data_IF_658164099991
#
_entry.id   IF_658164099991
#
_cell.length_a   1.000
_cell.length_b   1.000
_cell.length_c   1.000
_cell.angle_alpha   90.00
_cell.angle_beta   90.00
_cell.angle_gamma   90.00
#
_symmetry.space_group_name_H-M   'P 1'
#
loop_
_entity.id
_entity.type
_entity.pdbx_description
1 polymer ?
#
# COMPACT_ATOMS: atom_id res chain seq x y z
N UNK A 1 75.37 49.50 -1.79
CA UNK A 1 74.54 48.51 -2.46
C UNK A 1 73.73 47.71 -1.51
N UNK A 2 72.60 48.13 -1.34
CA UNK A 2 71.40 47.94 -0.32
C UNK A 2 70.48 46.54 -1.14
N UNK A 3 70.52 45.39 -1.35
CA UNK A 3 69.20 44.28 -1.85
C UNK A 3 68.48 44.15 -0.96
N UNK A 4 67.38 44.73 -1.58
CA UNK A 4 66.15 44.49 -0.69
C UNK A 4 65.81 43.36 -1.03
N UNK A 5 64.82 41.96 -0.12
CA UNK A 5 64.30 41.08 -0.74
C UNK A 5 63.04 40.83 -0.96
N UNK A 6 62.48 40.25 -1.79
CA UNK A 6 61.34 40.32 -2.07
C UNK A 6 60.35 39.08 -1.50
N UNK A 7 58.99 40.00 -0.57
CA UNK A 7 57.95 38.94 0.03
C UNK A 7 57.29 38.26 -1.40
N UNK A 8 57.38 36.93 -1.43
CA UNK A 8 56.39 36.41 -1.93
C UNK A 8 55.29 36.00 -0.97
N UNK A 9 53.92 37.05 -1.48
CA UNK A 9 52.77 36.60 -1.08
C UNK A 9 52.20 35.23 -1.12
N UNK A 10 52.01 34.43 -0.37
CA UNK A 10 51.18 33.03 -0.30
C UNK A 10 49.37 33.62 0.00
N UNK A 11 48.64 33.37 -1.25
CA UNK A 11 47.39 33.48 -1.22
C UNK A 11 46.38 32.45 -0.79
N UNK A 12 46.01 32.29 0.15
CA UNK A 12 45.09 31.03 0.48
C UNK A 12 44.33 30.52 -0.47
N UNK A 13 44.10 29.28 -1.07
CA UNK A 13 43.06 28.70 -2.23
C UNK A 13 42.29 28.49 -1.02
N UNK A 14 40.66 28.71 -0.80
CA UNK A 14 39.72 28.59 -0.48
C UNK A 14 39.01 27.26 -1.36
N UNK A 15 38.81 26.49 -0.54
CA UNK A 15 38.03 25.05 -1.37
C UNK A 15 36.55 25.01 -0.44
N UNK A 16 36.13 25.61 -1.67
CA UNK A 16 34.44 25.56 -1.31
C UNK A 16 34.28 23.76 -1.01
N UNK A 17 33.70 23.93 0.09
CA UNK A 17 32.64 22.22 0.11
C UNK A 17 31.03 22.33 -0.45
N UNK A 18 31.05 22.09 -1.62
CA UNK A 18 29.67 21.97 -1.98
C UNK A 18 28.87 20.50 -1.08
N UNK A 19 27.96 20.95 -0.59
CA UNK A 19 26.81 20.18 -0.09
C UNK A 19 25.91 19.81 -0.81
N UNK A 20 25.75 18.97 -1.20
CA UNK A 20 24.97 18.01 -2.11
C UNK A 20 23.76 17.51 -1.30
N UNK A 21 22.62 18.73 -1.19
CA UNK A 21 21.60 17.99 -0.59
C UNK A 21 20.66 17.38 -1.32
N UNK A 22 20.71 15.96 -1.15
CA UNK A 22 19.77 15.25 -1.44
C UNK A 22 18.77 15.10 -1.05
N UNK A 23 17.61 15.77 -2.30
CA UNK A 23 16.16 15.67 -1.81
C UNK A 23 15.51 14.55 -1.53
N UNK A 24 15.53 13.93 -0.64
CA UNK A 24 14.70 12.33 -1.00
C UNK A 24 13.35 12.84 -1.41
N UNK A 25 12.69 12.69 -2.66
CA UNK A 25 11.54 12.39 -2.96
C UNK A 25 10.33 12.04 -1.93
N UNK A 26 9.58 12.47 -1.37
CA UNK A 26 8.36 11.90 -0.73
C UNK A 26 7.66 10.52 -1.36
N UNK A 27 7.48 9.65 -1.29
CA UNK A 27 6.64 8.94 -1.80
C UNK A 27 5.15 8.80 -1.47
N UNK A 28 4.39 9.20 -2.53
CA UNK A 28 3.05 9.45 -2.47
C UNK A 28 2.51 8.12 -1.65
N UNK A 29 1.37 8.84 -0.68
CA UNK A 29 0.45 8.25 0.43
C UNK A 29 -0.35 7.01 -0.50
N UNK A 30 -0.04 6.39 0.06
CA UNK A 30 -1.27 4.53 -0.98
C UNK A 30 -2.72 5.30 -0.14
N UNK A 31 -3.06 4.81 -1.55
CA UNK A 31 -4.60 5.16 -1.57
C UNK A 31 -5.43 3.66 -1.12
N UNK A 32 -6.01 4.24 -0.16
CA UNK A 32 -6.83 3.08 0.35
C UNK A 32 -7.81 3.26 1.51
N UNK A 33 -7.85 2.63 2.38
CA UNK A 33 -8.96 2.48 3.51
C UNK A 33 -8.75 1.32 5.03
N UNK A 34 -9.09 1.50 6.01
CA UNK A 34 -9.15 0.49 6.67
C UNK A 34 -10.28 0.46 7.08
N UNK A 35 -10.95 -0.69 7.80
CA UNK A 35 -12.24 -0.48 8.80
C UNK A 35 -12.38 -0.01 10.06
N UNK A 36 -13.72 -0.14 10.50
CA UNK A 36 -13.33 0.74 11.91
C UNK A 36 -12.60 0.24 12.87
N UNK A 37 -12.96 -1.30 13.01
CA UNK A 37 -12.67 -2.01 13.55
C UNK A 37 -10.97 -2.70 13.43
N UNK A 38 -10.32 -1.89 12.42
CA UNK A 38 -9.07 -1.91 11.78
C UNK A 38 -8.27 -2.97 11.45
N UNK A 39 -9.46 -4.21 11.29
CA UNK A 39 -9.62 -5.97 11.56
C UNK A 39 -8.93 -5.91 9.93
N UNK A 40 -9.74 -4.68 8.94
CA UNK A 40 -9.46 -4.89 7.88
C UNK A 40 -8.85 -3.93 6.86
N UNK A 41 -7.90 -4.27 6.17
CA UNK A 41 -7.34 -2.48 5.80
C UNK A 41 -7.07 -3.00 4.16
N UNK A 42 -7.45 -2.18 3.02
CA UNK A 42 -7.48 -2.40 1.35
C UNK A 42 -6.91 -1.03 1.17
N UNK A 43 -5.69 -1.33 0.04
CA UNK A 43 -5.29 -0.32 -0.70
C UNK A 43 -5.33 -0.88 -2.26
N UNK A 44 -5.39 -0.02 -3.26
CA UNK A 44 -5.55 0.45 -3.90
C UNK A 44 -4.02 0.21 -5.10
N UNK A 45 -3.88 -0.64 -5.79
CA UNK A 45 -2.25 -0.76 -6.90
C UNK A 45 -2.78 -0.49 -8.48
N UNK A 46 -1.65 0.30 -9.01
CA UNK A 46 -2.15 0.47 -10.64
C UNK A 46 -1.10 0.27 -11.28
N UNK A 47 -0.47 -0.62 -11.61
CA UNK A 47 0.78 -0.88 -12.92
C UNK A 47 0.42 -1.50 -13.99
N UNK A 48 0.94 -0.61 -15.15
CA UNK A 48 0.78 -0.56 -16.67
C UNK A 48 -0.77 -0.56 -16.89
N UNK A 49 -1.27 0.52 -16.52
CA UNK A 49 -2.72 0.72 -16.58
C UNK A 49 -3.95 -0.66 -16.02
N UNK A 50 -3.23 -1.45 -15.48
CA UNK A 50 -4.39 -2.00 -14.44
C UNK A 50 -4.27 -2.16 -13.25
N UNK A 51 -5.54 -1.47 -12.92
CA UNK A 51 -5.75 -1.30 -11.78
C UNK A 51 -6.19 -2.42 -10.35
N UNK A 52 -6.00 -2.73 -9.33
CA UNK A 52 -6.88 -3.80 -8.61
C UNK A 52 -6.73 -3.11 -7.02
N UNK A 53 -7.47 -4.02 -6.54
CA UNK A 53 -7.90 -3.49 -5.02
C UNK A 53 -7.16 -5.01 -4.11
N UNK A 54 -6.35 -4.82 -3.02
CA UNK A 54 -6.08 -5.66 -2.40
C UNK A 54 -6.70 -5.64 -0.88
N UNK A 55 -7.22 -6.42 -0.17
CA UNK A 55 -7.42 -6.26 0.65
C UNK A 55 -7.01 -7.23 2.05
N UNK A 56 -6.23 -6.89 2.90
CA UNK A 56 -6.03 -7.85 3.87
C UNK A 56 -6.98 -8.24 5.71
N UNK A 57 -7.00 -9.19 6.16
CA UNK A 57 -7.18 -9.61 7.25
C UNK A 57 -6.51 -9.73 8.47
N UNK A 58 -6.61 -8.82 9.61
CA UNK A 58 -5.78 -9.09 10.70
C UNK A 58 -6.40 -10.44 11.58
N UNK A 59 -6.89 -10.29 12.23
CA UNK A 59 -7.96 -11.49 12.80
C UNK A 59 -9.06 -12.26 12.05
N UNK A 60 -9.12 -14.20 11.87
CA UNK A 60 -9.88 -14.19 11.39
C UNK A 60 -9.97 -15.61 12.02
N UNK A 61 -11.50 -15.95 12.39
CA UNK A 61 -11.92 -17.16 13.24
C UNK A 61 -11.52 -18.42 12.86
N UNK A 62 -10.78 -18.30 11.02
CA UNK A 62 -10.76 -19.67 10.78
C UNK A 62 -9.53 -19.18 9.67
N UNK A 63 -8.34 -20.13 10.17
CA UNK A 63 -7.41 -19.66 8.70
C UNK A 63 -7.98 -20.75 7.73
N UNK A 64 -7.72 -20.99 6.27
CA UNK A 64 -8.36 -21.95 5.81
C UNK A 64 -6.50 -22.34 5.23
N UNK A 65 -6.81 -24.23 5.08
CA UNK A 65 -5.14 -25.05 4.98
C UNK A 65 -4.71 -23.93 3.32
N UNK A 66 -3.45 -23.75 3.78
CA UNK A 66 -2.59 -23.40 2.90
C UNK A 66 -2.41 -24.50 1.51
N UNK A 67 -2.57 -23.73 0.35
CA UNK A 67 -2.14 -24.81 -0.87
C UNK A 67 -0.66 -25.60 -1.08
N UNK A 68 -0.52 -25.59 -1.61
CA UNK A 68 1.01 -26.47 -1.69
C UNK A 68 2.15 -25.69 -2.96
N UNK A 69 1.34 -24.59 -3.50
CA UNK A 69 1.99 -24.00 -4.28
C UNK A 69 2.16 -22.73 -4.23
N UNK A 70 1.06 -22.56 -2.67
CA UNK A 70 2.37 -21.13 -1.66
C UNK A 70 2.81 -21.50 -0.75
N UNK A 71 4.35 -20.89 -1.27
CA UNK A 71 5.15 -20.64 -0.74
C UNK A 71 5.58 -20.08 0.86
N UNK A 72 4.96 -18.63 0.45
CA UNK A 72 4.38 -17.68 1.11
C UNK A 72 3.37 -17.25 2.46
N UNK A 73 2.53 -16.63 2.72
CA UNK A 73 1.69 -16.68 3.68
C UNK A 73 0.26 -16.37 3.47
N UNK A 74 -0.95 -17.14 3.46
CA UNK A 74 -1.92 -17.53 3.18
C UNK A 74 -3.10 -17.23 4.17
N UNK A 75 -3.93 -17.11 3.36
CA UNK A 75 -5.34 -16.74 4.43
C UNK A 75 -5.61 -15.67 4.08
N UNK A 76 -4.98 -14.59 4.54
CA UNK A 76 -5.63 -13.14 5.55
C UNK A 76 -5.41 -12.14 4.27
N UNK A 77 -4.71 -12.22 2.88
CA UNK A 77 -5.04 -11.71 1.40
C UNK A 77 -6.03 -11.63 0.60
N UNK A 78 -6.96 -10.73 -0.08
CA UNK A 78 -7.78 -10.96 -1.02
C UNK A 78 -7.62 -9.57 -1.78
N UNK A 79 -7.74 -10.25 -3.28
CA UNK A 79 -7.38 -9.14 -4.45
C UNK A 79 -8.85 -9.48 -5.28
N UNK A 80 -8.71 -8.64 -5.63
CA UNK A 80 -10.24 -7.98 -7.11
C UNK A 80 -9.07 -6.95 -8.12
N UNK A 81 -9.59 -7.56 -9.50
CA UNK A 81 -9.01 -6.32 -10.89
C UNK A 81 -10.14 -5.86 -10.95
N UNK A 82 -10.10 -4.46 -11.40
CA UNK A 82 -11.29 -3.27 -11.62
C UNK A 82 -12.16 -4.12 -12.40
N UNK A 83 -11.26 -5.06 -13.52
CA UNK A 83 -12.07 -5.76 -14.45
C UNK A 83 -11.77 -6.60 -15.00
N UNK A 84 -12.87 -7.36 -15.32
CA UNK A 84 -12.79 -8.72 -15.91
C UNK A 84 -12.79 -10.00 -15.25
N UNK A 85 -11.78 -9.75 -13.79
CA UNK A 85 -11.37 -10.92 -13.27
C UNK A 85 -11.96 -11.21 -11.74
N UNK A 86 -12.53 -12.88 -11.83
CA UNK A 86 -13.05 -13.23 -10.29
C UNK A 86 -11.94 -12.73 -9.40
N UNK A 87 -12.38 -11.97 -8.12
CA UNK A 87 -11.51 -11.76 -6.48
C UNK A 87 -10.97 -12.96 -6.36
N UNK A 88 -9.77 -12.98 -5.55
CA UNK A 88 -9.72 -14.30 -5.44
C UNK A 88 -8.55 -14.40 -3.64
N UNK A 89 -8.74 -15.71 -3.14
CA UNK A 89 -7.40 -15.29 -2.09
C UNK A 89 -6.22 -15.74 -2.52
N UNK A 90 -5.09 -14.70 -2.02
CA UNK A 90 -3.62 -15.06 -2.71
C UNK A 90 -2.82 -14.94 -1.58
N UNK A 91 -1.79 -15.44 -2.26
CA UNK A 91 -0.78 -16.10 -2.03
C UNK A 91 0.36 -14.99 -1.36
N UNK A 92 0.88 -14.18 -0.41
CA UNK A 92 1.36 -13.04 -0.18
C UNK A 92 2.90 -13.38 0.50
N UNK A 93 3.53 -11.97 0.49
CA UNK A 93 4.97 -12.03 1.09
C UNK A 93 4.70 -10.88 2.35
N UNK A 94 3.98 -9.84 1.74
CA UNK A 94 4.48 -8.51 2.75
C UNK A 94 2.53 -8.13 2.83
N UNK A 95 2.14 -7.03 4.26
CA UNK A 95 0.88 -6.65 4.18
C UNK A 95 0.39 -5.28 3.66
N UNK A 96 -0.85 -5.34 3.36
CA UNK A 96 -1.41 -4.02 2.77
C UNK A 96 -1.86 -3.16 4.14
N UNK A 97 -2.09 -3.81 5.79
CA UNK A 97 -2.22 -2.98 6.74
C UNK A 97 -1.36 -1.98 6.96
N UNK A 98 -1.88 -0.76 7.43
CA UNK A 98 -0.77 0.51 7.54
C UNK A 98 -1.91 1.12 8.45
N UNK A 99 -1.51 1.50 9.37
CA UNK A 99 -2.46 2.30 10.67
C UNK A 99 -2.19 3.64 9.98
N UNK A 100 -1.74 4.44 9.39
CA UNK A 100 -1.98 5.20 8.54
C UNK A 100 -3.40 5.76 7.97
N UNK A 101 -4.03 4.72 6.87
CA UNK A 101 -4.99 4.79 6.02
C UNK A 101 -6.13 4.97 6.97
N UNK A 102 -6.89 6.31 5.89
CA UNK A 102 -8.15 6.66 6.76
C UNK A 102 -8.90 5.53 7.03
N UNK A 103 -10.20 5.48 7.95
CA UNK A 103 -11.20 4.85 8.22
C UNK A 103 -12.58 4.64 7.44
N UNK A 104 -13.13 3.92 7.22
CA UNK A 104 -14.11 3.83 6.63
C UNK A 104 -14.61 3.83 6.93
N UNK A 105 -16.26 4.75 7.40
CA UNK A 105 -16.93 4.69 8.46
C UNK A 105 -17.94 3.57 8.24
N UNK A 106 -18.69 3.45 9.25
CA UNK A 106 -19.63 2.54 8.95
C UNK A 106 -20.78 2.82 8.40
N UNK A 107 -21.42 1.97 7.22
CA UNK A 107 -22.62 2.63 6.16
C UNK A 107 -21.66 3.82 5.39
N UNK A 108 -20.05 3.80 4.84
CA UNK A 108 -19.68 4.79 4.40
C UNK A 108 -19.61 3.95 2.91
N UNK A 109 -19.18 4.48 1.60
CA UNK A 109 -18.61 3.84 0.72
C UNK A 109 -17.34 4.58 0.00
N UNK A 110 -16.34 3.74 -0.29
CA UNK A 110 -15.20 4.03 -1.01
C UNK A 110 -15.29 3.55 -2.77
N UNK A 111 -15.30 4.72 -3.64
CA UNK A 111 -15.37 4.10 -4.89
C UNK A 111 -13.66 4.73 -5.55
N UNK A 112 -13.14 4.17 -6.52
CA UNK A 112 -11.50 3.96 -7.25
C UNK A 112 -11.87 3.59 -8.11
N UNK A 113 -11.56 3.95 -9.55
CA UNK A 113 -11.32 3.55 -10.80
C UNK A 113 -11.83 2.15 -10.93
N UNK A 114 -13.05 2.28 -10.59
CA UNK A 114 -14.34 0.90 -11.47
C UNK A 114 -14.24 -0.24 -9.76
N UNK A 115 -13.24 0.00 -8.75
CA UNK A 115 -14.00 -0.70 -8.09
C UNK A 115 -14.71 0.27 -6.53
N UNK A 116 -15.47 -0.75 -5.99
CA UNK A 116 -16.64 0.17 -5.12
C UNK A 116 -16.16 -0.90 -3.84
N UNK A 117 -16.45 -0.12 -2.48
CA UNK A 117 -16.26 -0.64 -1.23
C UNK A 117 -17.18 -0.36 -0.13
N UNK A 118 -17.94 -1.16 -0.01
CA UNK A 118 -18.93 -0.78 1.40
C UNK A 118 -18.36 -1.35 3.07
N UNK A 119 -18.38 -0.20 3.90
CA UNK A 119 -18.01 -0.57 5.14
C UNK A 119 -19.42 -1.09 6.39
N UNK A 120 -19.29 -1.82 6.63
CA UNK A 120 -20.44 -2.20 7.96
C UNK A 120 -20.36 -3.01 8.93
N UNK A 121 -21.32 -2.88 9.88
CA UNK A 121 -21.01 -3.73 11.19
C UNK A 121 -20.28 -5.27 10.74
N UNK A 122 -20.97 -5.93 10.15
CA UNK A 122 -20.45 -7.12 9.53
C UNK A 122 -19.21 -7.38 8.48
N UNK A 123 -18.70 -6.31 8.36
CA UNK A 123 -17.22 -6.36 7.65
C UNK A 123 -17.19 -4.96 6.68
N UNK A 124 -16.62 -5.79 5.52
CA UNK A 124 -16.30 -4.89 4.50
C UNK A 124 -16.34 -5.48 3.07
N UNK A 125 -17.45 -5.43 2.03
CA UNK A 125 -17.58 -5.38 0.71
C UNK A 125 -16.97 -5.36 -0.66
N UNK A 126 -16.20 -5.43 -1.14
CA UNK A 126 -15.77 -4.63 -2.26
C UNK A 126 -15.79 -5.71 -3.58
N UNK A 127 -16.37 -4.79 -4.71
CA UNK A 127 -16.63 -5.54 -5.89
C UNK A 127 -16.36 -4.51 -7.16
N UNK A 128 -16.08 -5.12 -8.33
CA UNK A 128 -15.96 -4.66 -9.60
C UNK A 128 -16.73 -4.24 -10.45
N UNK A 129 -16.88 -3.81 -11.52
CA UNK A 129 -18.05 -3.37 -12.60
C UNK A 129 -18.69 -4.50 -13.04
N UNK A 130 -18.19 -5.81 -12.94
CA UNK A 130 -18.17 -6.92 -13.90
C UNK A 130 -19.34 -7.59 -12.43
N UNK A 131 -19.00 -7.18 -11.43
CA UNK A 131 -20.39 -7.48 -9.89
C UNK A 131 -19.27 -8.48 -9.49
N UNK A 132 -18.06 -9.02 -9.80
CA UNK A 132 -16.92 -9.63 -8.88
C UNK A 132 -16.54 -8.85 -7.63
N UNK A 133 -16.57 -9.85 -6.90
CA UNK A 133 -15.89 -9.23 -5.34
C UNK A 133 -15.66 -10.18 -4.61
N UNK A 134 -15.27 -9.47 -3.36
CA UNK A 134 -15.44 -10.50 -1.75
C UNK A 134 -16.21 -9.75 -0.58
N UNK A 135 -16.45 -10.23 -0.09
CA UNK A 135 -17.07 -10.15 1.42
C UNK A 135 -16.16 -10.30 2.68
N UNK A 136 -15.70 -9.37 3.27
CA UNK A 136 -14.65 -9.93 4.31
C UNK A 136 -15.36 -9.33 5.64
N UNK A 137 -15.25 -10.62 6.81
CA UNK A 137 -15.62 -10.82 7.87
C UNK A 137 -14.63 -11.10 9.18
N UNK A 138 -14.21 -10.98 9.94
CA UNK A 138 -13.85 -12.05 10.98
C UNK A 138 -14.02 -13.29 11.04
N UNK A 139 -15.69 -13.31 11.00
CA UNK A 139 -16.54 -14.59 11.00
C UNK A 139 -16.09 -15.64 9.27
N UNK A 140 -16.19 -15.16 8.43
CA UNK A 140 -16.41 -15.21 7.34
C UNK A 140 -15.94 -14.46 5.84
N UNK A 141 -15.48 -14.96 4.79
CA UNK A 141 -15.04 -14.55 3.46
C UNK A 141 -15.46 -15.38 2.52
N UNK A 142 -16.39 -14.53 2.01
CA UNK A 142 -17.12 -15.22 0.28
C UNK A 142 -16.45 -14.00 -0.51
N UNK A 143 -16.19 -15.20 -1.64
CA UNK A 143 -15.48 -14.51 -3.13
C UNK A 143 -16.73 -14.90 -4.08
N UNK A 144 -17.14 -13.59 -4.93
CA UNK A 144 -18.54 -14.24 -5.68
C UNK A 144 -17.80 -13.02 -6.76
#
# INVERSE_FOLDING_TARGET
MSRLPSSRALLPTATALVAFVSSAAAQPAPIGFQSPSKNIACQLFSIDNRDWLRCDIVEMATTPKRPADCDLDWGHAFEISARGENAARICYGDTVIDPALPVLGYGDIWQRKGLTCTSDQAGVTCFNADRHGFSLSRGKQDLF
#
